data_IF_936191576721
#
_entry.id   IF_936191576721
#
_cell.length_a   1.000
_cell.length_b   1.000
_cell.length_c   1.000
_cell.angle_alpha   90.00
_cell.angle_beta   90.00
_cell.angle_gamma   90.00
#
_symmetry.space_group_name_H-M   'P 1'
#
loop_
_entity.id
_entity.type
_entity.pdbx_description
1 polymer ?
#
# COMPACT_ATOMS: atom_id res chain seq x y z
N UNK A 1 -89.17 -64.10 -10.57
CA UNK A 1 -88.33 -64.01 -8.72
C UNK A 1 -89.05 -62.63 -7.82
N UNK A 2 -89.14 -61.31 -8.55
CA UNK A 2 -90.14 -60.82 -7.64
C UNK A 2 -91.57 -60.66 -7.78
N UNK A 3 -92.25 -61.45 -8.31
CA UNK A 3 -93.31 -61.54 -8.64
C UNK A 3 -93.85 -62.85 -7.36
N UNK A 4 -92.87 -63.74 -7.10
CA UNK A 4 -92.93 -64.94 -6.30
C UNK A 4 -92.81 -64.29 -4.66
N UNK A 5 -92.16 -62.75 -4.39
CA UNK A 5 -91.65 -62.58 -3.09
C UNK A 5 -92.65 -61.28 -3.06
N UNK A 6 -93.69 -60.95 -3.77
CA UNK A 6 -94.45 -60.41 -3.66
C UNK A 6 -95.74 -61.17 -2.85
N UNK A 7 -96.03 -62.18 -3.99
CA UNK A 7 -96.66 -63.21 -3.59
C UNK A 7 -96.17 -63.87 -2.43
N UNK A 8 -95.24 -63.79 -1.80
CA UNK A 8 -95.26 -64.81 -0.51
C UNK A 8 -95.54 -63.60 0.66
N UNK A 9 -95.35 -62.08 0.32
CA UNK A 9 -95.52 -61.57 1.33
C UNK A 9 -97.27 -60.93 1.31
N UNK A 10 -97.71 -61.45 0.67
CA UNK A 10 -99.57 -61.48 -0.03
C UNK A 10 -99.93 -62.12 1.02
N UNK A 11 -99.43 -63.48 0.65
CA UNK A 11 -99.65 -64.76 1.49
C UNK A 11 -99.73 -64.88 2.89
N UNK A 12 -98.32 -64.06 3.59
CA UNK A 12 -98.15 -64.02 5.34
C UNK A 12 -99.09 -62.99 5.77
N UNK A 13 -99.22 -61.73 4.97
CA UNK A 13 -100.59 -60.83 5.55
C UNK A 13 -101.33 -61.39 5.54
N UNK A 14 -102.09 -61.89 4.62
CA UNK A 14 -103.50 -62.82 4.51
C UNK A 14 -103.32 -63.64 5.56
N UNK A 15 -102.30 -64.59 5.59
CA UNK A 15 -102.65 -65.70 7.34
C UNK A 15 -102.35 -65.01 8.42
N UNK A 16 -101.94 -63.76 8.26
CA UNK A 16 -101.43 -62.74 9.65
C UNK A 16 -103.23 -62.18 9.95
N UNK A 17 -103.80 -61.49 8.36
CA UNK A 17 -105.11 -60.86 8.65
C UNK A 17 -106.34 -62.26 9.16
N UNK A 18 -105.88 -63.47 8.71
CA UNK A 18 -106.70 -64.77 9.02
C UNK A 18 -106.64 -65.01 10.33
N UNK A 19 -105.81 -64.68 10.93
CA UNK A 19 -105.19 -65.22 12.82
C UNK A 19 -106.37 -64.23 13.18
N UNK A 20 -105.59 -62.82 12.92
CA UNK A 20 -106.60 -61.67 13.48
C UNK A 20 -108.03 -61.83 13.43
N UNK A 21 -108.52 -62.29 12.27
CA UNK A 21 -110.14 -62.57 12.33
C UNK A 21 -110.33 -63.67 13.47
N UNK A 22 -109.54 -64.92 13.17
CA UNK A 22 -110.09 -65.98 13.66
C UNK A 22 -109.93 -65.35 15.25
N UNK A 23 -108.78 -64.93 15.82
CA UNK A 23 -109.13 -64.39 17.31
C UNK A 23 -109.93 -63.39 17.52
N UNK A 24 -110.38 -62.54 16.72
CA UNK A 24 -111.94 -61.53 16.40
C UNK A 24 -113.20 -62.86 16.83
N UNK A 25 -112.72 -63.52 15.94
CA UNK A 25 -114.44 -64.25 15.87
C UNK A 25 -114.12 -65.19 17.23
N UNK A 26 -113.21 -65.48 17.85
CA UNK A 26 -112.91 -66.98 19.20
C UNK A 26 -113.65 -65.91 20.18
N UNK A 27 -112.95 -64.65 20.13
CA UNK A 27 -113.27 -63.23 21.13
C UNK A 27 -115.12 -63.04 21.36
N UNK A 28 -115.65 -63.04 20.06
CA UNK A 28 -116.84 -62.65 20.17
C UNK A 28 -117.76 -64.02 19.89
N UNK A 29 -117.48 -65.20 19.55
CA UNK A 29 -118.10 -66.17 20.11
C UNK A 29 -118.12 -66.62 21.52
N UNK A 30 -117.23 -66.30 22.10
CA UNK A 30 -117.00 -66.17 23.71
C UNK A 30 -117.81 -65.39 24.20
N UNK A 31 -117.95 -64.12 24.08
CA UNK A 31 -118.39 -63.08 23.85
C UNK A 31 -119.95 -63.53 23.92
N UNK A 32 -120.51 -63.90 22.70
CA UNK A 32 -121.93 -64.60 22.43
C UNK A 32 -122.61 -65.43 23.68
N UNK A 33 -121.49 -66.63 23.62
CA UNK A 33 -121.93 -67.69 24.84
C UNK A 33 -121.96 -67.01 26.18
N UNK A 34 -121.37 -65.93 26.62
CA UNK A 34 -121.25 -65.37 28.01
C UNK A 34 -122.63 -64.47 27.89
N UNK A 35 -123.26 -63.82 26.83
CA UNK A 35 -124.78 -63.44 26.53
C UNK A 35 -125.15 -64.12 26.59
N UNK A 36 -125.20 -65.54 26.08
CA UNK A 36 -125.88 -66.50 26.13
C UNK A 36 -126.55 -67.27 27.37
N UNK A 37 -125.35 -67.43 27.85
CA UNK A 37 -126.12 -67.81 29.51
C UNK A 37 -126.43 -66.57 30.76
N UNK A 38 -125.85 -65.62 30.42
CA UNK A 38 -126.67 -64.61 30.63
C UNK A 38 -128.42 -64.29 30.29
N UNK A 39 -128.77 -64.16 28.86
CA UNK A 39 -129.94 -64.77 28.82
C UNK A 39 -131.24 -65.54 29.31
N UNK A 40 -129.84 -67.31 29.78
CA UNK A 40 -130.72 -68.16 30.02
C UNK A 40 -131.01 -68.15 31.49
N UNK A 41 -129.86 -67.04 32.22
CA UNK A 41 -129.93 -67.20 33.47
C UNK A 41 -131.11 -66.27 33.89
N UNK A 42 -131.69 -65.05 33.12
CA UNK A 42 -132.90 -64.45 32.77
C UNK A 42 -134.17 -64.91 33.04
N UNK A 43 -133.89 -65.76 31.81
CA UNK A 43 -134.67 -67.21 31.27
C UNK A 43 -135.50 -67.46 32.48
N UNK A 44 -134.29 -68.25 33.03
CA UNK A 44 -134.36 -69.30 34.47
C UNK A 44 -135.26 -68.06 35.71
N UNK A 45 -134.53 -67.18 35.39
CA UNK A 45 -135.30 -66.37 36.55
C UNK A 45 -136.63 -65.66 36.22
N UNK A 46 -136.97 -65.72 35.40
CA UNK A 46 -137.98 -64.91 34.78
C UNK A 46 -139.49 -66.14 35.28
N UNK A 47 -138.56 -67.65 34.71
CA UNK A 47 -139.59 -69.08 35.03
C UNK A 47 -139.92 -69.09 36.74
N UNK A 48 -138.73 -68.95 37.28
CA UNK A 48 -138.98 -68.87 38.82
C UNK A 48 -139.83 -67.55 39.09
N UNK A 49 -139.73 -66.76 38.49
CA UNK A 49 -140.89 -65.64 38.89
C UNK A 49 -141.90 -65.64 38.46
N UNK A 50 -142.11 -66.16 37.48
CA UNK A 50 -143.28 -66.64 36.73
C UNK A 50 -144.26 -68.38 38.00
N UNK A 51 -143.49 -68.66 38.14
CA UNK A 51 -143.52 -69.79 38.94
C UNK A 51 -144.00 -69.45 40.22
N UNK A 52 -143.36 -68.33 40.83
CA UNK A 52 -143.73 -67.68 42.27
C UNK A 52 -144.59 -66.80 42.05
N UNK A 53 -145.08 -66.40 41.26
CA UNK A 53 -146.14 -65.28 40.47
C UNK A 53 -147.03 -66.28 40.30
N UNK A 54 -147.07 -67.49 39.86
CA UNK A 54 -148.50 -68.59 39.82
C UNK A 54 -148.72 -69.38 41.16
N UNK A 55 -147.78 -68.93 41.68
CA UNK A 55 -147.68 -70.08 43.09
C UNK A 55 -148.46 -68.39 44.42
N UNK A 56 -148.30 -67.41 44.11
CA UNK A 56 -148.77 -66.04 44.62
C UNK A 56 -150.08 -66.21 44.59
N UNK A 57 -150.43 -66.61 43.29
CA UNK A 57 -151.82 -66.07 42.40
C UNK A 57 -152.87 -67.44 43.07
N UNK A 58 -152.74 -68.37 44.18
CA UNK A 58 -153.14 -69.17 44.80
C UNK A 58 -153.54 -68.87 46.00
N UNK A 59 -153.19 -67.71 46.59
CA UNK A 59 -153.27 -67.05 47.59
C UNK A 59 -154.16 -65.78 47.67
N UNK A 60 -155.32 -65.60 46.60
CA UNK A 60 -156.27 -64.64 47.24
C UNK A 60 -156.29 -64.50 48.58
N UNK A 61 -156.49 -63.78 49.71
CA UNK A 61 -157.38 -63.20 50.81
C UNK A 61 -158.52 -62.92 50.81
N UNK A 62 -159.57 -63.93 50.84
CA UNK A 62 -160.79 -63.69 50.96
C UNK A 62 -161.21 -62.62 51.96
N UNK A 63 -161.88 -61.53 51.52
CA UNK A 63 -162.38 -60.77 52.44
C UNK A 63 -162.91 -61.47 53.68
N UNK A 64 -162.39 -61.08 54.83
CA UNK A 64 -162.35 -61.74 56.49
C UNK A 64 -162.79 -60.68 57.22
N UNK A 65 -164.17 -60.75 57.65
CA UNK A 65 -164.76 -59.68 58.25
C UNK A 65 -163.84 -59.83 59.85
N UNK A 66 -163.33 -59.29 59.99
CA UNK A 66 -162.22 -58.62 61.37
C UNK A 66 -162.53 -59.19 62.24
N UNK A 67 -162.77 -60.02 63.32
CA UNK A 67 -163.68 -59.55 64.92
C UNK A 67 -162.55 -58.35 65.41
N UNK A 68 -163.21 -57.58 66.13
CA UNK A 68 -162.87 -56.42 66.57
C UNK A 68 -161.45 -56.89 67.51
N UNK A 69 -161.47 -57.96 67.85
CA UNK A 69 -159.98 -58.38 68.46
C UNK A 69 -158.92 -58.06 67.25
N UNK A 70 -158.73 -58.77 66.28
CA UNK A 70 -157.93 -58.73 65.27
C UNK A 70 -158.22 -57.49 64.65
N UNK A 71 -158.69 -56.51 64.44
CA UNK A 71 -158.60 -55.28 64.49
C UNK A 71 -157.44 -54.78 64.84
N UNK A 72 -157.57 -55.36 66.73
CA UNK A 72 -156.27 -54.37 67.70
C UNK A 72 -155.47 -54.94 67.76
N UNK A 73 -155.02 -56.50 67.21
CA UNK A 73 -154.06 -56.34 66.90
C UNK A 73 -153.09 -56.07 65.70
N UNK A 74 -153.71 -56.18 64.53
CA UNK A 74 -153.53 -55.24 63.28
C UNK A 74 -153.18 -54.03 63.65
N UNK A 75 -154.20 -52.98 64.41
CA UNK A 75 -153.90 -51.63 64.69
C UNK A 75 -152.50 -51.47 65.76
N UNK A 76 -152.25 -53.07 66.86
CA UNK A 76 -151.03 -52.87 67.49
C UNK A 76 -149.12 -53.13 66.72
N UNK A 77 -149.67 -54.15 65.52
CA UNK A 77 -148.94 -54.57 64.49
C UNK A 77 -148.31 -53.04 63.75
N UNK A 78 -149.58 -52.38 63.57
CA UNK A 78 -149.31 -51.15 63.03
C UNK A 78 -148.64 -50.01 63.88
N UNK A 79 -148.70 -49.70 64.72
CA UNK A 79 -148.56 -49.02 65.40
C UNK A 79 -147.04 -49.13 65.91
N UNK A 80 -146.50 -50.03 66.26
CA UNK A 80 -145.01 -50.67 66.39
C UNK A 80 -144.67 -50.74 65.02
N UNK A 81 -145.02 -51.44 63.82
CA UNK A 81 -144.23 -50.85 62.56
C UNK A 81 -143.78 -49.13 62.53
N UNK A 82 -144.83 -48.38 62.67
CA UNK A 82 -145.46 -46.73 62.53
C UNK A 82 -144.14 -46.04 63.36
N UNK A 83 -143.70 -46.74 64.89
CA UNK A 83 -142.77 -46.57 66.22
C UNK A 83 -141.40 -46.71 65.27
N UNK A 84 -141.49 -48.04 64.50
CA UNK A 84 -139.82 -48.62 64.17
C UNK A 84 -139.91 -47.85 62.64
N UNK A 85 -140.53 -47.40 61.46
CA UNK A 85 -140.46 -46.62 60.72
C UNK A 85 -140.19 -45.36 60.75
N UNK A 86 -140.59 -44.34 62.20
CA UNK A 86 -140.07 -43.60 62.92
C UNK A 86 -138.71 -43.28 63.52
N UNK A 87 -137.94 -44.56 64.18
CA UNK A 87 -137.11 -44.68 64.47
C UNK A 87 -135.94 -44.79 63.23
N UNK A 88 -136.26 -45.86 62.65
CA UNK A 88 -135.77 -45.70 61.00
C UNK A 88 -135.56 -44.54 60.61
N UNK A 89 -136.45 -43.51 60.34
CA UNK A 89 -136.29 -42.31 59.95
C UNK A 89 -135.73 -41.73 60.54
N UNK A 90 -135.41 -41.10 61.44
CA UNK A 90 -134.24 -40.64 62.40
C UNK A 90 -133.27 -41.31 62.58
N UNK A 91 -132.67 -42.48 62.65
CA UNK A 91 -131.64 -43.09 61.96
C UNK A 91 -130.95 -42.71 60.68
N UNK A 92 -131.56 -42.72 59.54
CA UNK A 92 -131.46 -42.54 58.61
C UNK A 92 -131.21 -40.92 58.25
N UNK A 93 -131.67 -39.90 59.00
CA UNK A 93 -131.59 -38.80 59.32
C UNK A 93 -130.08 -38.03 60.01
N UNK A 94 -130.02 -39.02 61.20
CA UNK A 94 -128.47 -39.22 61.53
C UNK A 94 -127.31 -39.43 61.00
N UNK A 95 -127.55 -40.44 60.05
CA UNK A 95 -126.67 -41.53 59.02
C UNK A 95 -126.69 -40.06 57.82
N UNK A 96 -127.64 -39.33 57.58
CA UNK A 96 -127.20 -38.13 56.38
C UNK A 96 -126.60 -37.52 57.12
N UNK A 97 -126.72 -36.81 58.30
CA UNK A 97 -125.91 -35.64 58.66
C UNK A 97 -124.36 -36.25 58.44
N UNK A 98 -123.81 -37.53 59.36
CA UNK A 98 -122.55 -37.79 59.41
C UNK A 98 -121.93 -38.21 57.90
N UNK A 99 -122.89 -38.45 56.83
CA UNK A 99 -122.23 -38.27 55.65
C UNK A 99 -122.04 -37.62 54.82
N UNK A 100 -123.10 -35.87 55.28
CA UNK A 100 -122.48 -34.76 54.70
C UNK A 100 -121.13 -34.60 55.69
N UNK A 101 -120.80 -34.38 56.91
CA UNK A 101 -120.09 -34.32 57.30
C UNK A 101 -118.70 -34.72 57.05
N UNK A 102 -118.67 -36.43 56.95
CA UNK A 102 -117.62 -37.08 56.44
C UNK A 102 -117.01 -36.35 54.74
N UNK A 103 -118.29 -36.36 54.15
CA UNK A 103 -118.14 -35.74 52.71
C UNK A 103 -117.47 -34.04 52.76
N UNK A 104 -117.87 -33.49 53.80
CA UNK A 104 -117.28 -31.88 54.24
C UNK A 104 -115.39 -31.90 54.23
N UNK A 105 -115.42 -33.44 55.42
CA UNK A 105 -114.36 -33.43 55.78
C UNK A 105 -113.25 -34.24 54.51
N UNK A 106 -113.70 -35.19 54.16
CA UNK A 106 -112.74 -35.39 53.01
C UNK A 106 -112.56 -34.29 51.99
N UNK A 107 -113.34 -33.23 51.31
CA UNK A 107 -113.55 -32.29 51.01
C UNK A 107 -112.18 -31.06 51.13
N UNK A 108 -112.51 -30.92 52.60
CA UNK A 108 -111.04 -30.25 53.60
C UNK A 108 -110.31 -30.60 53.10
N UNK A 109 -109.77 -32.34 53.12
CA UNK A 109 -108.45 -32.61 53.33
C UNK A 109 -107.92 -32.73 51.72
N UNK A 110 -109.13 -32.85 50.58
CA UNK A 110 -108.58 -33.11 49.46
C UNK A 110 -108.07 -31.60 49.11
N UNK A 111 -108.47 -30.63 49.79
CA UNK A 111 -108.00 -29.11 49.11
C UNK A 111 -106.81 -28.88 49.73
N UNK A 112 -106.43 -29.37 50.98
CA UNK A 112 -105.16 -29.38 51.90
C UNK A 112 -104.34 -30.07 51.01
N UNK A 113 -104.83 -31.37 50.49
CA UNK A 113 -103.53 -31.90 49.61
C UNK A 113 -103.29 -31.57 48.34
N UNK A 114 -103.94 -30.81 47.57
CA UNK A 114 -103.79 -29.78 46.47
C UNK A 114 -102.90 -29.05 46.94
N UNK A 115 -103.20 -28.05 48.19
CA UNK A 115 -102.21 -27.10 48.60
C UNK A 115 -100.73 -27.79 48.79
N UNK A 116 -101.12 -28.41 49.27
CA UNK A 116 -99.39 -29.38 49.65
C UNK A 116 -98.98 -29.97 48.59
N UNK A 117 -99.63 -30.43 47.48
CA UNK A 117 -98.62 -30.76 46.18
C UNK A 117 -98.43 -29.56 45.41
N UNK A 118 -98.96 -28.74 45.38
CA UNK A 118 -98.29 -27.09 44.66
C UNK A 118 -97.23 -26.66 45.62
N UNK A 119 -97.17 -26.96 46.78
CA UNK A 119 -96.04 -26.65 47.83
C UNK A 119 -94.69 -27.56 47.71
N UNK A 120 -95.27 -28.76 47.19
CA UNK A 120 -93.91 -29.63 46.92
C UNK A 120 -93.55 -29.59 45.66
N UNK A 121 -94.43 -29.36 44.49
CA UNK A 121 -94.19 -28.82 42.80
C UNK A 121 -93.22 -27.33 42.70
N UNK A 122 -93.13 -26.24 43.71
CA UNK A 122 -92.42 -24.95 43.67
C UNK A 122 -91.33 -25.22 44.13
N UNK A 123 -91.36 -26.12 45.94
CA UNK A 123 -90.10 -26.59 46.13
C UNK A 123 -88.88 -27.25 44.99
N UNK A 124 -89.64 -27.87 44.47
CA UNK A 124 -88.79 -29.04 43.61
C UNK A 124 -88.56 -28.76 42.80
N UNK A 125 -89.56 -27.51 42.18
CA UNK A 125 -88.29 -26.49 41.03
C UNK A 125 -87.17 -25.80 41.78
N UNK A 126 -87.65 -25.23 43.06
CA UNK A 126 -86.15 -24.50 43.29
C UNK A 126 -84.80 -25.40 43.83
N UNK A 127 -85.28 -26.47 44.04
CA UNK A 127 -84.35 -27.37 44.41
C UNK A 127 -83.66 -27.70 42.78
N UNK A 128 -84.16 -27.46 41.73
CA UNK A 128 -83.91 -27.75 40.63
C UNK A 128 -83.21 -26.37 40.36
N UNK A 129 -83.73 -25.69 40.55
CA UNK A 129 -82.80 -23.98 40.05
C UNK A 129 -81.57 -23.57 40.91
N UNK A 130 -81.98 -24.33 42.44
CA UNK A 130 -80.24 -24.24 42.71
C UNK A 130 -79.34 -25.34 42.41
N UNK A 131 -79.97 -26.25 42.43
CA UNK A 131 -78.71 -27.77 41.43
C UNK A 131 -78.21 -26.92 40.27
N UNK A 132 -79.16 -26.49 39.42
CA UNK A 132 -78.93 -25.65 38.03
C UNK A 132 -77.57 -24.57 38.92
N UNK A 133 -77.76 -23.29 39.48
CA UNK A 133 -76.95 -22.54 40.39
C UNK A 133 -75.78 -23.17 40.30
N UNK A 134 -75.47 -24.33 41.70
CA UNK A 134 -74.24 -25.19 42.10
C UNK A 134 -73.21 -25.53 41.09
N UNK A 135 -74.16 -26.47 39.37
CA UNK A 135 -73.49 -26.43 38.93
C UNK A 135 -72.87 -25.46 37.77
N UNK A 136 -73.31 -24.49 37.56
CA UNK A 136 -72.83 -22.90 36.95
C UNK A 136 -71.54 -22.99 37.60
N UNK A 137 -71.48 -22.65 39.20
CA UNK A 137 -71.13 -22.12 39.67
C UNK A 137 -69.20 -23.26 39.27
N UNK A 138 -69.80 -24.09 39.44
CA UNK A 138 -68.87 -25.56 39.71
C UNK A 138 -68.41 -25.15 38.02
N UNK A 139 -68.88 -24.91 37.21
CA UNK A 139 -68.30 -24.98 36.10
C UNK A 139 -67.48 -23.70 35.52
N UNK A 140 -67.92 -22.72 36.19
CA UNK A 140 -66.97 -20.84 36.36
C UNK A 140 -65.90 -21.41 37.46
N UNK A 141 -65.94 -21.89 38.48
CA UNK A 141 -64.94 -22.25 39.16
C UNK A 141 -63.95 -22.95 38.51
N UNK A 142 -63.90 -24.39 37.46
CA UNK A 142 -63.44 -24.68 36.90
C UNK A 142 -62.48 -24.02 35.70
N UNK A 143 -63.22 -22.96 34.85
CA UNK A 143 -62.70 -22.42 34.11
C UNK A 143 -61.84 -21.25 34.76
N UNK A 144 -62.40 -20.84 35.72
CA UNK A 144 -61.11 -19.33 36.81
C UNK A 144 -59.93 -20.13 37.10
N UNK A 145 -60.38 -21.88 37.10
CA UNK A 145 -58.36 -22.48 37.84
C UNK A 145 -57.52 -22.50 36.64
N UNK A 146 -58.71 -22.46 35.11
CA UNK A 146 -57.71 -22.75 34.20
C UNK A 146 -57.15 -21.63 33.71
N UNK A 147 -58.13 -20.69 33.69
CA UNK A 147 -57.18 -19.20 33.35
C UNK A 147 -56.33 -18.76 34.19
N UNK A 148 -56.50 -19.14 35.94
CA UNK A 148 -55.57 -18.92 36.29
C UNK A 148 -53.94 -19.55 36.27
N UNK A 149 -54.07 -20.85 36.23
CA UNK A 149 -53.20 -21.69 35.73
C UNK A 149 -52.50 -21.32 34.43
N UNK A 150 -53.04 -21.02 33.30
CA UNK A 150 -52.45 -20.58 32.18
C UNK A 150 -51.73 -19.41 32.57
N UNK A 151 -52.60 -18.24 33.31
CA UNK A 151 -51.80 -16.75 34.01
C UNK A 151 -50.62 -16.99 34.64
N UNK A 152 -50.63 -18.03 35.25
CA UNK A 152 -49.30 -18.44 36.26
C UNK A 152 -48.50 -19.02 35.53
N UNK A 153 -48.57 -19.65 34.20
CA UNK A 153 -47.34 -20.55 33.43
C UNK A 153 -47.04 -19.13 32.69
N UNK A 154 -47.61 -18.18 32.04
CA UNK A 154 -47.35 -17.71 31.27
C UNK A 154 -46.73 -16.27 32.13
N UNK A 155 -46.70 -16.14 33.46
CA UNK A 155 -45.88 -15.18 34.43
C UNK A 155 -44.63 -16.17 34.35
N UNK A 156 -44.61 -17.28 35.20
CA UNK A 156 -43.19 -18.10 35.27
C UNK A 156 -42.35 -17.89 33.87
N UNK A 157 -43.27 -18.67 32.73
CA UNK A 157 -42.21 -17.80 31.69
C UNK A 157 -41.44 -16.28 31.64
N UNK A 158 -42.35 -15.98 32.04
CA UNK A 158 -42.10 -14.34 31.33
C UNK A 158 -40.66 -13.85 32.52
N UNK A 159 -41.04 -14.50 33.72
CA UNK A 159 -39.82 -14.43 35.12
C UNK A 159 -38.43 -15.36 34.26
N UNK A 160 -38.62 -16.25 33.46
CA UNK A 160 -37.13 -16.71 33.44
C UNK A 160 -36.29 -15.96 31.85
N UNK A 161 -37.57 -15.59 31.36
CA UNK A 161 -37.23 -14.66 29.64
C UNK A 161 -36.70 -13.21 30.75
N UNK A 162 -37.14 -12.98 31.66
CA UNK A 162 -36.58 -11.70 32.24
C UNK A 162 -35.30 -12.01 32.81
N UNK A 163 -34.67 -13.12 33.57
CA UNK A 163 -33.62 -13.46 33.87
C UNK A 163 -32.71 -13.94 32.89
N UNK A 164 -33.14 -14.76 31.95
CA UNK A 164 -32.47 -14.76 30.28
C UNK A 164 -31.57 -13.18 30.09
N UNK A 165 -32.52 -12.14 30.01
CA UNK A 165 -32.71 -11.25 29.25
C UNK A 165 -31.29 -9.94 30.33
N UNK A 166 -31.53 -10.61 31.70
CA UNK A 166 -30.88 -9.67 32.89
C UNK A 166 -29.15 -10.56 32.63
N UNK A 167 -28.87 -11.37 32.64
CA UNK A 167 -27.74 -12.35 31.80
C UNK A 167 -27.10 -11.96 31.06
N UNK A 168 -27.78 -11.57 29.86
CA UNK A 168 -27.13 -11.11 28.44
C UNK A 168 -27.02 -9.68 28.67
N UNK A 169 -27.55 -8.68 29.24
CA UNK A 169 -27.24 -7.61 29.50
C UNK A 169 -25.90 -7.32 30.34
N UNK A 170 -26.08 -8.08 31.63
CA UNK A 170 -24.51 -8.09 32.13
C UNK A 170 -23.38 -8.82 31.44
N UNK A 171 -23.40 -9.68 30.61
CA UNK A 171 -22.43 -10.01 29.29
C UNK A 171 -22.25 -8.71 28.22
N UNK A 172 -23.22 -8.41 28.25
CA UNK A 172 -22.64 -6.85 26.88
C UNK A 172 -22.20 -5.68 27.47
N UNK A 173 -22.40 -5.83 29.10
CA UNK A 173 -21.72 -4.56 29.63
C UNK A 173 -20.52 -5.37 30.27
N UNK A 174 -19.88 -6.26 30.51
CA UNK A 174 -18.48 -6.83 30.36
C UNK A 174 -18.15 -6.88 29.30
N UNK A 175 -18.23 -6.53 27.70
CA UNK A 175 -18.21 -6.64 26.79
C UNK A 175 -17.95 -5.25 26.20
N UNK A 176 -18.43 -4.33 26.55
CA UNK A 176 -18.63 -2.65 26.11
C UNK A 176 -17.66 -2.17 27.50
N UNK A 177 -17.58 -2.88 28.59
CA UNK A 177 -16.23 -2.44 29.45
C UNK A 177 -15.00 -2.77 28.75
N UNK A 178 -15.20 -4.32 28.26
CA UNK A 178 -13.58 -4.38 27.44
C UNK A 178 -13.13 -3.97 26.74
N UNK A 179 -13.75 -3.56 25.56
CA UNK A 179 -14.08 -2.89 24.61
C UNK A 179 -13.05 -1.02 24.80
N UNK A 180 -13.65 -0.48 25.81
CA UNK A 180 -13.52 0.55 26.27
C UNK A 180 -11.91 0.59 26.75
N UNK A 181 -11.96 -0.34 27.53
CA UNK A 181 -10.28 -0.91 28.42
C UNK A 181 -9.49 -0.38 27.44
N UNK A 182 -9.37 -1.29 26.23
CA UNK A 182 -8.59 -1.84 24.88
C UNK A 182 -8.58 -0.60 23.91
N UNK A 183 -9.66 0.70 23.83
CA UNK A 183 -9.68 1.70 23.06
C UNK A 183 -8.48 2.67 23.84
N UNK A 184 -8.70 2.95 25.03
CA UNK A 184 -8.47 3.62 26.52
C UNK A 184 -6.80 3.42 25.76
N UNK A 185 -6.47 2.18 26.04
CA UNK A 185 -5.15 1.78 25.97
C UNK A 185 -4.50 1.87 24.39
N UNK A 186 -5.23 2.00 22.90
CA UNK A 186 -4.69 1.94 21.43
C UNK A 186 -4.47 3.80 21.89
N UNK A 187 -5.71 4.67 22.30
CA UNK A 187 -5.66 5.73 22.73
C UNK A 187 -4.42 6.38 22.78
N UNK A 188 -3.94 5.80 24.23
CA UNK A 188 -2.30 6.11 24.87
C UNK A 188 -1.77 5.95 24.14
N UNK A 189 -1.32 4.64 23.45
CA UNK A 189 -0.53 3.90 22.67
C UNK A 189 -0.32 5.12 21.08
N UNK A 190 -1.36 5.61 20.53
CA UNK A 190 -1.29 6.33 19.69
C UNK A 190 -1.28 7.97 19.69
N UNK A 191 -1.60 8.06 21.19
CA UNK A 191 -0.75 9.80 21.40
C UNK A 191 0.71 9.59 21.84
N UNK A 192 1.41 8.34 22.55
CA UNK A 192 2.96 8.22 22.66
C UNK A 192 3.25 8.47 21.81
N UNK A 193 2.76 7.69 20.57
CA UNK A 193 3.37 7.47 18.89
C UNK A 193 3.86 8.80 17.99
N UNK A 194 2.59 9.61 18.59
CA UNK A 194 2.16 11.00 17.77
C UNK A 194 3.18 11.73 18.26
N UNK A 195 3.41 11.95 20.00
CA UNK A 195 4.42 12.81 20.37
C UNK A 195 6.10 12.43 20.08
N UNK A 196 6.17 11.10 20.01
CA UNK A 196 7.37 10.76 19.54
C UNK A 196 7.96 10.79 17.88
N UNK A 197 6.79 11.01 17.23
CA UNK A 197 7.14 11.47 15.69
C UNK A 197 7.27 12.97 15.68
N UNK A 198 6.44 13.60 16.91
CA UNK A 198 6.42 15.46 16.39
C UNK A 198 7.75 15.86 16.97
N UNK A 199 8.33 14.93 18.33
CA UNK A 199 9.68 15.32 18.68
C UNK A 199 10.75 14.70 17.17
N UNK A 200 10.61 13.46 17.22
CA UNK A 200 11.81 12.88 15.64
C UNK A 200 11.43 14.48 14.47
N UNK A 201 10.46 14.81 14.34
CA UNK A 201 10.31 15.97 12.85
C UNK A 201 10.82 17.27 13.28
N UNK A 202 10.71 17.83 14.71
CA UNK A 202 11.19 18.84 15.24
C UNK A 202 12.94 18.52 15.51
N UNK A 203 13.11 17.64 15.70
CA UNK A 203 14.69 17.37 15.59
C UNK A 203 15.32 17.44 14.14
N UNK A 204 14.78 16.72 13.18
CA UNK A 204 15.13 16.68 11.60
C UNK A 204 14.92 17.79 10.94
N UNK A 205 14.15 18.90 11.60
CA UNK A 205 13.88 20.35 11.40
C UNK A 205 15.17 20.87 11.54
N UNK A 206 15.68 20.92 12.70
CA UNK A 206 17.00 21.93 13.47
C UNK A 206 18.52 20.89 12.91
N UNK A 207 18.50 19.67 12.78
CA UNK A 207 19.46 19.31 12.25
C UNK A 207 19.35 19.63 10.54
N UNK A 208 18.14 19.74 9.49
CA UNK A 208 18.57 20.27 8.11
C UNK A 208 18.52 21.18 8.40
N UNK A 209 18.23 22.28 9.12
CA UNK A 209 18.55 24.10 8.87
C UNK A 209 20.27 23.82 9.37
N UNK A 210 21.05 22.94 10.46
CA UNK A 210 22.08 23.26 10.87
C UNK A 210 22.92 22.32 9.70
N UNK A 211 22.67 21.50 8.68
CA UNK A 211 23.13 20.93 7.79
C UNK A 211 23.18 22.15 6.80
N UNK A 212 21.66 22.92 6.30
CA UNK A 212 21.94 24.04 5.45
C UNK A 212 23.22 25.06 5.56
N UNK A 213 23.15 25.42 7.26
CA UNK A 213 24.29 26.30 7.68
C UNK A 213 25.66 25.87 7.37
N UNK A 214 25.68 24.63 8.01
CA UNK A 214 26.85 24.08 7.69
C UNK A 214 27.67 24.26 6.25
N UNK A 215 26.72 23.99 5.22
CA UNK A 215 26.43 23.82 3.57
C UNK A 215 27.33 25.17 3.09
N UNK A 216 26.76 25.94 3.53
CA UNK A 216 26.65 27.35 3.09
C UNK A 216 28.24 27.57 4.05
N UNK A 217 28.22 27.97 5.05
CA UNK A 217 29.96 28.12 5.51
C UNK A 217 30.86 27.11 5.20
N UNK A 218 31.14 26.13 4.31
CA UNK A 218 31.60 25.12 3.69
C UNK A 218 31.99 25.67 2.11
N UNK A 219 30.94 26.10 1.35
CA UNK A 219 30.71 26.88 0.48
C UNK A 219 31.53 27.96 0.67
N UNK A 220 31.12 28.89 1.46
CA UNK A 220 31.66 30.09 1.55
C UNK A 220 33.30 30.05 1.81
N UNK A 221 33.69 28.80 2.69
CA UNK A 221 35.25 28.61 2.69
C UNK A 221 36.19 28.19 1.30
N UNK A 222 35.02 27.27 0.62
CA UNK A 222 35.35 26.72 -0.70
C UNK A 222 35.88 28.15 -1.41
N UNK A 223 34.54 29.11 -1.73
CA UNK A 223 34.78 30.04 -2.73
C UNK A 223 36.17 31.22 -1.81
N UNK A 224 36.57 31.43 -0.90
CA UNK A 224 36.82 32.47 -0.44
C UNK A 224 38.55 31.52 -0.86
N UNK A 225 38.91 30.51 -0.20
CA UNK A 225 39.65 29.54 -0.43
C UNK A 225 40.29 29.26 -2.11
N UNK A 226 39.01 29.20 -3.20
CA UNK A 226 39.43 29.76 -4.35
C UNK A 226 39.79 31.00 -5.19
N UNK A 227 39.29 32.33 -4.13
CA UNK A 227 39.54 33.43 -4.24
C UNK A 227 41.45 33.91 -3.94
N UNK A 228 41.50 33.07 -3.12
CA UNK A 228 42.97 33.21 -2.90
C UNK A 228 43.83 32.37 -3.27
N UNK A 229 43.76 31.33 -3.57
CA UNK A 229 44.42 30.60 -4.94
C UNK A 229 44.85 31.20 -6.11
N UNK A 230 43.16 31.69 -6.40
CA UNK A 230 43.14 32.33 -7.70
C UNK A 230 44.37 33.41 -7.94
N UNK A 231 44.53 34.71 -7.12
CA UNK A 231 45.04 35.72 -6.67
C UNK A 231 46.33 35.12 -6.11
N UNK A 232 46.78 34.33 -5.82
CA UNK A 232 48.08 33.65 -5.58
C UNK A 232 48.83 33.21 -7.08
N UNK A 233 47.92 32.51 -8.08
CA UNK A 233 48.26 31.96 -9.12
C UNK A 233 48.79 33.30 -10.15
N UNK A 234 47.78 34.19 -9.96
CA UNK A 234 48.09 35.44 -10.88
C UNK A 234 49.57 36.26 -10.31
N UNK A 235 49.86 36.29 -9.28
CA UNK A 235 50.98 36.91 -8.40
C UNK A 235 52.07 35.65 -9.14
N UNK A 236 51.83 34.40 -9.34
CA UNK A 236 53.00 33.60 -9.77
C UNK A 236 53.10 33.78 -11.27
N UNK A 237 52.45 34.35 -11.84
CA UNK A 237 52.20 33.91 -13.13
C UNK A 237 52.77 35.30 -13.60
N UNK A 238 52.42 36.39 -12.83
CA UNK A 238 53.26 37.83 -12.73
C UNK A 238 54.63 37.71 -12.52
N UNK A 239 55.10 37.08 -11.60
CA UNK A 239 56.42 37.32 -11.31
C UNK A 239 57.35 36.06 -12.01
N UNK A 240 56.62 35.17 -12.74
CA UNK A 240 57.15 34.54 -13.98
C UNK A 240 57.78 35.55 -15.16
N UNK A 241 56.11 35.93 -15.51
CA UNK A 241 56.49 36.78 -16.98
C UNK A 241 57.44 37.63 -16.51
N UNK A 242 57.68 38.41 -15.58
CA UNK A 242 58.88 39.42 -15.10
C UNK A 242 60.08 38.85 -15.40
N UNK A 243 60.34 37.47 -14.78
CA UNK A 243 61.53 36.85 -14.75
C UNK A 243 62.10 36.42 -16.57
N UNK A 244 61.13 35.94 -17.16
CA UNK A 244 61.08 35.59 -18.57
C UNK A 244 61.92 37.20 -19.10
N UNK A 245 60.83 38.13 -18.82
CA UNK A 245 60.93 39.31 -19.71
C UNK A 245 62.93 39.68 -19.22
N UNK A 246 62.93 39.34 -17.91
CA UNK A 246 64.26 40.18 -17.38
C UNK A 246 65.50 39.16 -18.32
N UNK A 247 65.17 37.94 -17.98
CA UNK A 247 65.96 36.91 -19.24
C UNK A 247 66.10 36.98 -20.26
N UNK A 248 65.36 37.35 -21.30
CA UNK A 248 65.08 38.00 -23.07
C UNK A 248 66.53 39.08 -23.01
N UNK A 249 66.10 40.19 -21.63
CA UNK A 249 66.86 41.14 -21.57
C UNK A 249 67.75 41.22 -21.69
N UNK A 250 68.88 39.90 -20.58
CA UNK A 250 69.84 39.33 -20.63
C UNK A 250 70.53 38.75 -21.51
N UNK A 251 69.90 37.92 -22.50
CA UNK A 251 70.10 37.16 -23.07
C UNK A 251 70.45 38.26 -24.41
N UNK A 252 69.41 39.38 -24.68
CA UNK A 252 69.68 40.45 -25.76
C UNK A 252 70.92 41.12 -25.39
N UNK A 253 71.51 41.58 -24.55
CA UNK A 253 72.58 41.94 -23.79
C UNK A 253 74.18 40.81 -24.27
N UNK A 254 73.81 39.55 -23.84
CA UNK A 254 74.64 38.28 -24.08
C UNK A 254 74.50 38.30 -25.72
N UNK A 255 74.11 38.44 -26.19
CA UNK A 255 73.97 38.56 -28.03
C UNK A 255 74.39 39.67 -28.35
N UNK A 256 74.06 41.09 -27.92
CA UNK A 256 74.87 42.24 -27.84
C UNK A 256 76.87 42.06 -28.40
N UNK A 257 76.98 41.83 -26.63
CA UNK A 257 78.27 41.19 -25.99
C UNK A 257 78.92 40.27 -26.74
N UNK A 258 78.40 39.05 -27.72
CA UNK A 258 79.20 38.45 -28.45
C UNK A 258 79.19 38.66 -29.54
N UNK A 259 78.59 40.02 -30.24
CA UNK A 259 78.54 40.45 -31.31
C UNK A 259 79.60 41.32 -31.57
N UNK A 260 79.68 42.64 -30.33
CA UNK A 260 80.53 43.06 -30.22
C UNK A 260 82.18 42.14 -30.07
N UNK A 261 82.13 40.94 -29.44
CA UNK A 261 83.38 40.26 -29.59
C UNK A 261 83.73 39.61 -30.69
N UNK A 262 82.92 39.07 -31.52
CA UNK A 262 82.84 38.81 -32.57
C UNK A 262 83.27 40.06 -33.60
N UNK A 263 83.18 41.06 -33.75
CA UNK A 263 83.16 42.70 -34.33
C UNK A 263 84.65 42.70 -34.05
N UNK A 264 85.40 42.82 -32.84
CA UNK A 264 86.67 43.29 -32.16
C UNK A 264 87.69 42.02 -32.57
N UNK A 265 87.48 41.17 -33.00
CA UNK A 265 88.16 39.55 -33.18
C UNK A 265 88.46 40.13 -34.76
N UNK A 266 87.33 40.02 -34.98
CA UNK A 266 87.59 40.05 -36.73
C UNK A 266 88.55 41.32 -37.31
N UNK A 267 88.35 42.53 -36.17
CA UNK A 267 88.89 43.95 -36.40
C UNK A 267 90.48 43.27 -36.58
N UNK A 268 91.02 42.85 -35.21
CA UNK A 268 92.29 42.23 -34.44
C UNK A 268 92.96 41.68 -35.88
N UNK A 269 91.92 40.71 -36.58
CA UNK A 269 92.40 39.36 -37.15
C UNK A 269 93.20 40.65 -38.60
N UNK A 270 92.14 41.75 -38.93
CA UNK A 270 92.00 42.48 -40.26
C UNK A 270 93.55 42.81 -40.05
N UNK A 271 93.56 43.46 -39.19
CA UNK A 271 94.48 44.66 -38.52
C UNK A 271 95.93 43.61 -39.03
N UNK A 272 96.38 42.98 -37.65
CA UNK A 272 97.27 41.56 -37.90
C UNK A 272 97.57 41.02 -39.50
N UNK A 273 97.04 41.01 -40.18
CA UNK A 273 96.29 40.81 -41.65
C UNK A 273 97.24 42.01 -43.16
N UNK A 274 96.48 43.11 -42.51
CA UNK A 274 97.28 44.56 -43.33
C UNK A 274 98.28 44.12 -42.86
N UNK A 275 99.08 44.94 -41.66
CA UNK A 275 100.57 44.46 -40.62
C UNK A 275 101.52 43.21 -41.56
N UNK A 276 100.78 42.28 -41.59
CA UNK A 276 101.66 41.48 -42.04
C UNK A 276 101.76 41.36 -43.60
N UNK A 277 101.07 41.68 -44.44
CA UNK A 277 100.90 41.94 -45.72
C UNK A 277 101.62 43.41 -45.96
N UNK A 278 101.45 44.45 -45.72
CA UNK A 278 102.45 45.24 -45.75
C UNK A 278 103.77 45.11 -45.60
N UNK A 279 104.60 44.68 -44.31
CA UNK A 279 105.66 43.81 -43.80
C UNK A 279 106.50 42.48 -45.16
N UNK A 280 105.43 41.78 -45.54
CA UNK A 280 105.77 41.02 -46.98
C UNK A 280 105.92 41.68 -48.11
N UNK A 281 105.00 43.13 -48.59
CA UNK A 281 105.71 43.87 -49.28
C UNK A 281 106.55 44.29 -48.92
N UNK A 282 106.88 44.97 -47.97
CA UNK A 282 107.92 45.79 -47.79
C UNK A 282 109.41 44.73 -47.63
N UNK A 283 109.43 43.42 -47.40
CA UNK A 283 110.30 42.35 -47.67
C UNK A 283 110.66 42.14 -49.06
N UNK A 284 109.56 41.66 -49.73
CA UNK A 284 109.10 41.76 -51.41
C UNK A 284 110.17 42.76 -51.72
N UNK A 285 109.84 43.91 -51.43
CA UNK A 285 110.44 44.96 -52.38
C UNK A 285 112.08 45.28 -52.15
N UNK A 286 112.21 45.05 -50.64
CA UNK A 286 114.17 44.54 -50.39
C UNK A 286 114.28 43.70 -51.69
N UNK A 287 113.80 42.55 -51.64
CA UNK A 287 114.70 41.32 -52.77
C UNK A 287 114.75 42.09 -54.12
N UNK A 288 113.73 43.15 -54.66
CA UNK A 288 113.65 43.45 -56.02
C UNK A 288 114.62 44.63 -55.99
N UNK A 289 115.08 45.10 -54.73
CA UNK A 289 115.66 46.91 -54.56
C UNK A 289 117.17 45.73 -54.79
N UNK A 290 117.70 45.00 -53.78
CA UNK A 290 118.87 43.80 -54.11
C UNK A 290 119.44 43.71 -55.50
N UNK A 291 118.24 43.40 -56.47
CA UNK A 291 118.71 42.72 -58.10
C UNK A 291 118.94 44.19 -58.68
N UNK A 292 119.27 44.63 -58.44
CA UNK A 292 118.95 46.29 -59.58
C UNK A 292 120.74 46.94 -59.37
N UNK A 293 121.75 46.44 -58.15
CA UNK A 293 122.62 46.25 -58.19
C UNK A 293 123.71 45.81 -58.28
N UNK A 294 123.45 44.65 -58.96
CA UNK A 294 124.44 43.80 -60.09
C UNK A 294 123.96 42.99 -61.52
N UNK A 295 123.88 44.28 -62.49
CA UNK A 295 124.71 44.05 -63.64
C UNK A 295 124.27 44.82 -64.80
N UNK A 296 125.81 45.66 -64.66
CA UNK A 296 125.67 46.75 -65.53
C UNK A 296 126.28 45.82 -67.01
N UNK A 297 126.05 46.82 -68.34
CA UNK A 297 126.45 46.91 -69.60
C UNK A 297 126.56 45.50 -70.72
N UNK A 298 125.25 45.65 -71.24
CA UNK A 298 124.61 44.72 -71.72
C UNK A 298 124.95 44.82 -73.28
N UNK A 299 125.51 46.01 -73.64
CA UNK A 299 126.16 46.53 -74.96
C UNK A 299 127.22 45.67 -75.56
N UNK A 300 128.36 45.32 -74.57
CA UNK A 300 129.60 45.64 -75.25
C UNK A 300 130.31 44.10 -75.32
N UNK A 301 129.65 42.96 -74.62
CA UNK A 301 129.28 41.31 -74.73
C UNK A 301 128.74 40.55 -76.03
N UNK A 302 128.32 41.74 -76.76
CA UNK A 302 127.34 41.19 -77.80
C UNK A 302 128.60 41.35 -79.43
N UNK A 303 129.14 41.70 -79.27
CA UNK A 303 130.46 41.76 -80.00
C UNK A 303 131.71 40.61 -79.95
N UNK A 304 132.19 40.30 -78.73
CA UNK A 304 132.99 39.40 -78.72
C UNK A 304 132.35 38.57 -78.05
N UNK A 305 131.01 38.17 -77.79
CA UNK A 305 130.21 36.52 -78.02
C UNK A 305 130.11 36.54 -80.03
N UNK A 306 130.17 37.36 -80.47
CA UNK A 306 130.07 37.33 -82.08
C UNK A 306 131.14 36.70 -82.61
N UNK A 307 132.61 37.43 -82.01
CA UNK A 307 133.74 37.23 -82.58
C UNK A 307 134.15 35.35 -82.02
N UNK A 308 134.19 35.57 -81.14
CA UNK A 308 133.92 33.95 -80.35
C UNK A 308 133.03 32.69 -81.00
N UNK A 309 131.90 33.06 -81.33
CA UNK A 309 131.11 31.92 -82.46
C UNK A 309 131.59 32.07 -83.96
N UNK A 310 132.14 33.04 -83.87
CA UNK A 310 132.89 32.14 -85.38
C UNK A 310 134.20 32.53 -85.67
N UNK A 311 134.75 32.30 -84.22
CA UNK A 311 136.08 31.62 -84.49
C UNK A 311 136.02 30.17 -83.72
N UNK A 312 135.24 30.30 -83.03
CA UNK A 312 135.06 28.13 -82.47
C UNK A 312 133.41 28.13 -83.43
N UNK A 313 133.18 28.17 -84.50
CA UNK A 313 132.16 27.44 -85.11
C UNK A 313 131.26 26.78 -84.61
N UNK A 314 130.82 27.62 -83.18
CA UNK A 314 129.67 27.21 -82.68
C UNK A 314 128.22 27.96 -82.73
N UNK A 315 127.01 27.35 -82.37
CA UNK A 315 125.83 28.89 -82.51
C UNK A 315 125.51 29.50 -81.45
N UNK A 316 124.80 30.69 -81.35
CA UNK A 316 124.45 31.72 -80.60
C UNK A 316 123.73 31.39 -79.17
N UNK A 317 122.86 30.31 -79.54
CA UNK A 317 122.57 29.42 -78.24
C UNK A 317 123.22 28.23 -77.62
N UNK A 318 124.21 27.88 -78.07
CA UNK A 318 125.04 26.54 -77.39
C UNK A 318 125.94 27.34 -76.68
N UNK A 319 126.68 28.37 -77.30
CA UNK A 319 127.37 29.62 -76.11
C UNK A 319 126.89 30.17 -74.76
N UNK A 320 125.43 30.46 -74.85
CA UNK A 320 124.09 31.15 -74.11
C UNK A 320 124.27 29.97 -72.88
N UNK A 321 124.31 28.31 -73.17
CA UNK A 321 123.82 27.86 -72.63
C UNK A 321 125.26 27.18 -71.46
N UNK A 322 126.41 27.47 -71.86
CA UNK A 322 127.42 27.42 -71.65
C UNK A 322 127.90 28.44 -70.28
N UNK A 323 127.16 29.50 -70.51
CA UNK A 323 127.45 30.63 -70.41
C UNK A 323 126.56 30.94 -69.10
N UNK A 324 125.26 29.95 -68.20
CA UNK A 324 124.54 30.46 -67.87
C UNK A 324 125.27 29.68 -66.20
N UNK A 325 125.41 30.48 -64.90
CA UNK A 325 126.11 29.90 -63.96
C UNK A 325 124.72 29.58 -63.17
N UNK A 326 125.00 28.18 -62.92
CA UNK A 326 124.09 27.47 -62.23
C UNK A 326 123.56 28.06 -60.94
N UNK A 327 124.52 28.45 -59.95
CA UNK A 327 124.36 28.89 -58.79
C UNK A 327 123.71 30.51 -58.49
N UNK A 328 122.99 30.78 -59.62
CA UNK A 328 122.53 32.58 -59.19
C UNK A 328 121.10 32.14 -58.71
N UNK A 329 120.11 31.43 -59.70
CA UNK A 329 118.58 31.32 -59.60
C UNK A 329 117.91 30.74 -58.76
N UNK A 330 118.58 29.78 -58.03
CA UNK A 330 117.60 29.10 -56.96
C UNK A 330 117.66 29.68 -55.69
N UNK A 331 118.41 30.66 -55.43
CA UNK A 331 118.48 31.07 -53.82
C UNK A 331 117.13 31.86 -53.39
N UNK A 332 116.37 32.68 -54.60
CA UNK A 332 115.58 33.54 -54.48
C UNK A 332 113.89 32.63 -54.80
N UNK A 333 114.03 31.66 -55.39
CA UNK A 333 112.52 31.05 -55.40
C UNK A 333 112.55 30.07 -54.06
N UNK A 334 113.39 29.84 -53.50
CA UNK A 334 113.22 29.15 -51.99
C UNK A 334 112.95 29.75 -51.10
N UNK A 335 113.05 31.46 -51.11
CA UNK A 335 113.05 32.51 -49.95
C UNK A 335 111.16 33.10 -50.36
N UNK A 336 110.80 32.81 -51.90
CA UNK A 336 109.53 33.23 -52.28
C UNK A 336 108.33 31.83 -51.48
N UNK A 337 109.06 31.11 -51.61
CA UNK A 337 107.53 30.20 -51.60
C UNK A 337 107.76 29.94 -50.11
N UNK A 338 108.93 29.98 -48.99
CA UNK A 338 108.69 30.10 -47.55
C UNK A 338 108.10 31.41 -46.96
N UNK A 339 107.78 32.39 -47.81
CA UNK A 339 106.49 33.60 -47.34
C UNK A 339 105.69 32.95 -47.55
N UNK A 340 105.65 32.01 -48.39
CA UNK A 340 104.03 32.00 -49.17
C UNK A 340 103.20 30.99 -48.17
N UNK A 341 104.10 30.09 -47.85
CA UNK A 341 104.02 29.25 -46.52
C UNK A 341 103.66 29.63 -45.38
N UNK A 342 104.43 30.54 -44.84
CA UNK A 342 104.28 31.43 -43.51
C UNK A 342 103.05 31.87 -43.76
N UNK A 343 102.84 32.65 -45.03
CA UNK A 343 101.56 33.11 -44.72
C UNK A 343 100.38 32.56 -44.80
N UNK A 344 100.68 31.34 -45.31
CA UNK A 344 98.86 30.41 -45.00
C UNK A 344 99.10 29.87 -43.88
N UNK A 345 100.48 29.62 -43.33
CA UNK A 345 100.14 28.97 -41.33
C UNK A 345 99.78 30.02 -40.83
N UNK A 346 100.32 31.54 -40.79
CA UNK A 346 99.94 32.39 -40.41
C UNK A 346 98.17 32.61 -40.33
N UNK A 347 97.60 32.70 -41.49
CA UNK A 347 96.31 32.80 -42.00
C UNK A 347 95.00 31.39 -41.58
N UNK A 348 96.32 30.38 -41.27
CA UNK A 348 95.35 29.07 -40.60
C UNK A 348 95.38 29.48 -39.19
N UNK A 349 96.38 30.07 -38.69
CA UNK A 349 96.76 30.23 -37.29
C UNK A 349 95.57 31.31 -37.18
N UNK A 350 95.30 32.00 -37.57
CA UNK A 350 94.23 33.54 -37.27
C UNK A 350 92.85 32.73 -37.51
N UNK A 351 92.82 31.72 -38.58
CA UNK A 351 91.31 31.34 -38.44
C UNK A 351 90.86 30.36 -37.13
N UNK A 352 91.97 29.63 -36.75
CA UNK A 352 92.03 28.82 -35.47
C UNK A 352 91.70 29.83 -34.04
N UNK A 353 92.21 30.49 -34.30
CA UNK A 353 92.36 31.71 -32.86
C UNK A 353 91.09 32.18 -33.19
N UNK A 354 90.59 33.06 -34.32
CA UNK A 354 88.99 33.26 -34.43
C UNK A 354 87.89 32.08 -34.05
N UNK A 355 88.07 31.11 -34.32
CA UNK A 355 87.22 29.61 -34.14
C UNK A 355 87.38 29.78 -32.34
N UNK A 356 88.58 29.81 -31.98
CA UNK A 356 88.73 29.88 -30.58
C UNK A 356 87.67 30.78 -29.44
N UNK A 357 87.92 32.52 -29.82
CA UNK A 357 87.18 33.39 -29.97
C UNK A 357 85.85 33.01 -29.85
N UNK A 358 85.40 32.10 -30.93
CA UNK A 358 83.94 32.51 -31.28
C UNK A 358 83.26 31.18 -30.29
N UNK A 359 83.96 30.34 -29.87
CA UNK A 359 83.52 28.96 -29.25
C UNK A 359 83.74 29.64 -27.64
N UNK A 360 84.46 30.30 -27.12
CA UNK A 360 84.37 30.90 -25.94
C UNK A 360 83.53 31.93 -25.62
N UNK A 361 83.20 32.79 -26.78
CA UNK A 361 81.66 33.78 -26.77
C UNK A 361 80.74 33.07 -26.65
N UNK A 362 80.38 31.38 -26.85
CA UNK A 362 79.03 30.64 -27.46
C UNK A 362 78.90 30.18 -25.94
N UNK A 363 80.40 30.17 -25.22
CA UNK A 363 80.75 29.18 -23.52
C UNK A 363 80.07 30.22 -22.72
N UNK A 364 78.70 29.78 -21.61
CA UNK A 364 78.38 29.80 -20.43
C UNK A 364 79.13 30.90 -19.99
N UNK A 365 79.21 32.26 -19.15
CA UNK A 365 80.15 32.76 -18.40
C UNK A 365 80.33 32.09 -17.43
N UNK A 366 81.69 32.19 -16.43
CA UNK A 366 82.54 33.35 -16.93
C UNK A 366 83.52 33.21 -17.68
N UNK A 367 83.29 33.16 -18.94
CA UNK A 367 84.35 33.56 -20.03
C UNK A 367 85.14 34.50 -20.42
N UNK A 368 84.54 35.88 -19.54
CA UNK A 368 85.05 37.36 -19.92
C UNK A 368 87.10 37.72 -19.52
N UNK A 369 87.74 36.18 -18.42
CA UNK A 369 88.74 36.37 -18.03
C UNK A 369 89.88 35.30 -19.01
N UNK A 370 89.01 34.47 -19.42
CA UNK A 370 90.05 33.75 -20.84
C UNK A 370 89.81 34.45 -21.80
N UNK A 371 88.80 34.91 -22.71
CA UNK A 371 88.43 36.13 -23.55
C UNK A 371 89.39 37.20 -23.47
N UNK A 372 89.59 37.98 -22.68
CA UNK A 372 90.76 38.58 -22.36
C UNK A 372 91.91 38.83 -22.75
N UNK A 373 92.38 37.43 -21.67
CA UNK A 373 94.01 36.86 -22.16
C UNK A 373 94.17 36.32 -23.84
N UNK A 374 93.06 35.75 -24.63
CA UNK A 374 92.95 35.50 -25.54
C UNK A 374 93.41 36.54 -27.01
N UNK A 375 92.51 37.42 -26.51
CA UNK A 375 92.57 39.23 -26.90
C UNK A 375 93.98 39.44 -26.68
N UNK A 376 94.32 39.60 -25.31
CA UNK A 376 95.38 40.01 -25.46
C UNK A 376 97.08 39.44 -25.77
N UNK A 377 96.73 38.05 -25.82
CA UNK A 377 97.94 37.74 -26.48
C UNK A 377 98.01 37.81 -28.06
N UNK A 378 97.16 38.02 -28.35
CA UNK A 378 97.05 38.36 -30.30
C UNK A 378 97.19 39.95 -30.41
N UNK A 379 96.85 40.78 -29.13
CA UNK A 379 96.92 42.24 -29.45
C UNK A 379 98.67 41.91 -28.67
N UNK A 380 99.78 41.63 -28.18
CA UNK A 380 100.76 41.57 -28.06
C UNK A 380 101.42 40.99 -29.19
N UNK A 381 100.72 39.61 -30.41
CA UNK A 381 101.39 39.30 -31.47
C UNK A 381 101.35 40.73 -32.31
N UNK A 382 100.48 41.44 -32.18
CA UNK A 382 100.40 42.63 -32.99
C UNK A 382 101.33 43.88 -32.47
N UNK A 383 101.90 43.69 -31.46
CA UNK A 383 102.95 44.88 -30.78
C UNK A 383 103.80 44.28 -31.29
N UNK A 384 104.37 42.92 -31.22
CA UNK A 384 105.42 42.30 -31.74
C UNK A 384 106.03 42.75 -33.13
N UNK A 385 104.47 42.48 -34.12
CA UNK A 385 104.88 42.11 -35.76
C UNK A 385 104.71 43.89 -35.72
N UNK A 386 104.72 45.04 -35.36
CA UNK A 386 104.93 46.76 -35.17
C UNK A 386 105.99 46.96 -34.89
N UNK A 387 107.30 45.77 -33.94
CA UNK A 387 108.01 46.14 -33.45
C UNK A 387 109.01 45.80 -34.09
N UNK A 388 108.85 44.57 -35.15
CA UNK A 388 109.77 44.04 -36.56
C UNK A 388 109.64 44.45 -37.34
N UNK A 389 108.62 45.40 -37.73
CA UNK A 389 108.69 46.53 -39.09
C UNK A 389 109.32 47.89 -38.68
N UNK A 390 109.39 48.39 -37.15
CA UNK A 390 109.85 49.21 -36.98
C UNK A 390 111.57 49.29 -36.85
N UNK A 391 112.00 47.47 -36.76
CA UNK A 391 113.29 47.25 -36.71
C UNK A 391 113.74 47.48 -38.00
N UNK A 392 112.66 46.77 -38.71
CA UNK A 392 113.03 46.40 -40.57
C UNK A 392 113.29 47.88 -41.43
N UNK A 393 112.80 48.98 -40.46
CA UNK A 393 112.65 50.28 -41.00
C UNK A 393 114.21 51.23 -40.70
N UNK A 394 114.62 50.26 -39.17
CA UNK A 394 115.75 51.19 -38.55
C UNK A 394 116.90 50.76 -39.24
N UNK A 395 116.60 49.41 -39.50
CA UNK A 395 117.39 48.47 -40.70
C UNK A 395 117.88 48.90 -41.89
N UNK A 396 116.98 49.16 -42.52
CA UNK A 396 116.82 50.12 -44.30
C UNK A 396 117.49 51.48 -43.58
N UNK A 397 117.48 52.48 -42.38
CA UNK A 397 117.83 53.80 -42.58
C UNK A 397 119.24 53.73 -41.87
N UNK A 398 119.97 52.09 -41.32
CA UNK A 398 121.04 52.04 -40.93
C UNK A 398 121.93 51.70 -42.53
N UNK A 399 121.30 50.78 -42.94
CA UNK A 399 121.69 50.40 -44.46
C UNK A 399 121.95 51.46 -45.45
N UNK A 400 120.71 52.78 -45.44
CA UNK A 400 121.00 53.97 -46.17
C UNK A 400 122.34 54.84 -45.85
N UNK A 401 122.03 54.76 -44.30
CA UNK A 401 123.52 55.87 -43.84
C UNK A 401 125.09 55.60 -43.74
N UNK A 402 124.85 53.94 -43.96
CA UNK A 402 126.28 53.61 -44.35
C UNK A 402 126.35 53.49 -45.80
N UNK A 403 125.67 53.83 -47.03
CA UNK A 403 126.21 54.30 -48.19
C UNK A 403 125.99 55.50 -48.60
N UNK A 404 126.16 56.17 -47.86
CA UNK A 404 126.33 57.87 -47.96
C UNK A 404 127.57 58.02 -46.81
#
# INVERSE_FOLDING_TARGET
MQKFQDEKERCEKVESELEICQSKLKSSKQSIQRLTNEVRKLERSRDELEEALSESKKLEPKPQVHTDAEYRVLESKLKNANQEVSRLTENLKDQKKVIEFNADQSNAEKDKFSRLERDIAMKRQLIDELRGKIKNFEQKNKREFTELHDVEERLKNTEEDLAHKKTHIESLRRQVQVATKEKSKYEAMYNKSREELDKRSEQLSTLQTSKLAAENMSSKIEEEAGQQLQKLADRSEQAIEKLRLKLDRSDEKLAEFSTFVKNLSTHIIELLVRQRSSLYRERSSKAEAQNRHTSPEKSSMSHAQSVACNILNMSRSDFADLMTPVDASSRIQDEQEAWKEERTLSSKADQQWKHKVEKISVENPPFAKSLCRLLWDKIQDAVKLTEDRCRLQIEQVEQQVTKH
#
